data_IF_379647501171
#
_entry.id   IF_379647501171
#
_cell.length_a   1.000
_cell.length_b   1.000
_cell.length_c   1.000
_cell.angle_alpha   90.00
_cell.angle_beta   90.00
_cell.angle_gamma   90.00
#
_symmetry.space_group_name_H-M   'P 1'
#
loop_
_entity.id
_entity.type
_entity.pdbx_description
1 polymer ?
#
# COMPACT_ATOMS: atom_id res chain seq x y z
N UNK A 1 10.82 8.19 4.61
CA UNK A 1 11.04 9.59 3.78
C UNK A 1 11.80 10.13 4.42
N UNK A 2 12.56 10.59 5.56
CA UNK A 2 13.19 11.24 6.47
C UNK A 2 14.74 10.46 5.41
N UNK A 3 14.44 9.02 5.44
CA UNK A 3 15.89 8.43 5.20
C UNK A 3 16.00 8.88 3.48
N UNK A 4 15.37 9.13 2.63
CA UNK A 4 15.86 9.67 1.26
C UNK A 4 16.16 11.11 1.73
N UNK A 5 15.67 11.71 1.75
CA UNK A 5 16.11 13.67 2.62
C UNK A 5 17.57 13.40 3.18
N UNK A 6 18.44 11.89 4.15
CA UNK A 6 19.73 11.84 4.32
C UNK A 6 20.31 11.81 3.64
N UNK A 7 19.82 10.63 1.94
CA UNK A 7 20.49 10.58 1.17
C UNK A 7 20.77 11.88 0.18
N UNK A 8 20.03 12.50 0.01
CA UNK A 8 19.75 13.91 -0.51
C UNK A 8 21.04 14.54 -0.02
N UNK A 9 20.88 15.03 1.03
CA UNK A 9 21.77 15.55 1.99
C UNK A 9 23.00 15.19 1.57
N UNK A 10 23.37 13.87 1.65
CA UNK A 10 24.49 13.67 1.34
C UNK A 10 25.34 13.88 0.17
N UNK A 11 24.21 13.50 -0.44
CA UNK A 11 24.88 13.71 -2.26
C UNK A 11 24.80 15.02 -2.08
N UNK A 12 24.16 16.06 -1.86
CA UNK A 12 24.29 17.50 -2.34
C UNK A 12 25.49 18.51 -1.59
N UNK A 13 25.68 17.54 -0.18
CA UNK A 13 25.90 18.93 0.59
C UNK A 13 27.38 17.63 1.19
N UNK A 14 27.82 17.10 0.51
CA UNK A 14 29.59 16.24 0.99
C UNK A 14 30.31 16.50 1.86
N UNK A 15 30.15 17.77 1.95
CA UNK A 15 31.44 18.60 2.71
C UNK A 15 30.68 18.78 4.37
N UNK A 16 29.83 18.58 4.33
CA UNK A 16 29.03 19.20 5.38
C UNK A 16 28.57 18.29 6.22
N UNK A 17 28.23 16.70 5.33
CA UNK A 17 27.82 15.42 6.46
C UNK A 17 28.86 14.35 5.32
N UNK A 18 29.78 13.72 6.33
CA UNK A 18 30.24 12.48 6.50
C UNK A 18 29.93 11.76 5.77
N UNK A 19 28.70 11.06 6.19
CA UNK A 19 27.73 9.93 5.61
C UNK A 19 26.80 10.18 5.99
N UNK A 20 25.66 9.24 5.20
CA UNK A 20 24.62 8.98 6.17
C UNK A 20 23.88 7.61 6.05
N UNK A 21 23.17 7.38 7.22
CA UNK A 21 22.63 6.00 7.13
C UNK A 21 20.98 6.03 6.31
N UNK A 22 20.41 5.53 5.63
CA UNK A 22 19.30 5.71 5.33
C UNK A 22 18.50 4.29 4.98
N UNK A 23 17.62 3.96 5.92
CA UNK A 23 16.75 2.93 6.18
C UNK A 23 15.41 2.96 5.53
N UNK A 24 15.18 1.83 4.13
CA UNK A 24 13.52 1.86 3.60
C UNK A 24 13.51 2.97 2.95
N UNK A 25 14.74 3.72 2.45
CA UNK A 25 14.99 4.78 1.49
C UNK A 25 14.23 4.14 0.25
N UNK A 26 13.15 4.95 -0.59
CA UNK A 26 13.36 3.88 -1.63
C UNK A 26 13.24 5.00 -2.69
N UNK A 27 14.68 5.31 -3.28
CA UNK A 27 15.22 5.92 -3.52
C UNK A 27 15.05 5.44 -5.17
N UNK A 28 14.92 4.42 -5.33
CA UNK A 28 14.82 3.78 -6.64
C UNK A 28 13.04 3.53 -7.16
N UNK A 29 12.42 3.78 -6.19
CA UNK A 29 11.06 3.73 -6.55
C UNK A 29 10.44 4.05 -7.56
N UNK A 30 11.19 5.52 -7.99
CA UNK A 30 10.93 6.63 -9.30
C UNK A 30 10.93 5.47 -10.23
N UNK A 31 12.06 4.69 -10.54
CA UNK A 31 12.03 3.56 -11.92
C UNK A 31 11.01 2.28 -11.81
N UNK A 32 10.26 1.97 -10.62
CA UNK A 32 9.30 0.77 -10.58
C UNK A 32 9.88 -0.44 -10.57
N UNK A 33 11.06 -0.41 -9.49
CA UNK A 33 11.18 -1.35 -8.91
C UNK A 33 10.56 -2.31 -7.91
N UNK A 34 10.10 -2.85 -8.19
CA UNK A 34 8.98 -3.72 -6.95
C UNK A 34 9.50 -4.81 -5.92
N UNK A 35 9.36 -4.75 -4.73
CA UNK A 35 9.65 -5.91 -3.65
C UNK A 35 8.53 -6.96 -3.99
N UNK A 36 9.27 -8.08 -3.62
CA UNK A 36 8.27 -9.28 -3.26
C UNK A 36 8.73 -10.03 -1.65
N UNK A 37 7.63 -10.86 -1.29
CA UNK A 37 7.95 -11.00 0.03
C UNK A 37 6.79 -12.74 0.47
N UNK A 38 7.37 -13.44 1.30
CA UNK A 38 7.45 -14.89 1.15
C UNK A 38 6.04 -14.72 2.48
N UNK A 39 4.62 -15.41 1.95
CA UNK A 39 3.31 -15.35 2.87
C UNK A 39 3.13 -16.74 1.82
N UNK A 40 2.36 -17.83 2.83
CA UNK A 40 1.91 -19.34 2.30
C UNK A 40 1.34 -19.26 1.17
N UNK A 41 1.66 -19.93 0.75
CA UNK A 41 1.20 -20.32 -1.22
C UNK A 41 -1.16 -20.45 -0.55
N UNK A 42 -1.30 -20.88 0.54
CA UNK A 42 -2.60 -21.00 0.83
C UNK A 42 -3.27 -19.80 0.76
N UNK A 43 -2.75 -18.85 1.52
CA UNK A 43 -3.29 -17.74 1.94
C UNK A 43 -3.16 -16.42 0.82
N UNK A 44 -2.24 -16.64 0.19
CA UNK A 44 -2.16 -15.70 -0.70
C UNK A 44 -3.23 -16.08 -2.63
N UNK A 45 -3.16 -17.66 -2.41
CA UNK A 45 -4.52 -17.88 -3.16
C UNK A 45 -5.42 -17.78 -2.78
N UNK A 46 -5.64 -17.53 -1.69
CA UNK A 46 -7.15 -17.60 -0.71
C UNK A 46 -7.36 -15.62 -0.66
N UNK A 47 -6.67 -14.81 -0.70
CA UNK A 47 -6.34 -13.36 -0.81
C UNK A 47 -7.18 -13.05 -2.32
N UNK A 48 -6.20 -13.38 -3.20
CA UNK A 48 -6.46 -13.80 -4.47
C UNK A 48 -7.61 -13.78 -5.15
N UNK A 49 -8.14 -14.91 -4.36
CA UNK A 49 -9.72 -15.56 -5.05
C UNK A 49 -10.98 -14.68 -3.90
N UNK A 50 -10.36 -13.87 -2.94
CA UNK A 50 -11.39 -13.59 -2.53
C UNK A 50 -11.67 -11.81 -3.06
N UNK A 51 -10.86 -11.33 -3.82
CA UNK A 51 -11.47 -10.19 -4.89
C UNK A 51 -12.30 -10.33 -5.74
N UNK A 52 -12.33 -11.51 -5.80
CA UNK A 52 -13.31 -11.64 -7.49
C UNK A 52 -15.05 -12.15 -6.57
N UNK A 53 -14.58 -13.02 -5.23
CA UNK A 53 -15.52 -13.38 -4.61
C UNK A 53 -16.45 -12.12 -3.63
N UNK A 54 -15.92 -11.30 -3.54
CA UNK A 54 -16.30 -9.71 -3.23
C UNK A 54 -17.10 -9.38 -4.03
N UNK A 55 -16.47 -8.88 -5.33
CA UNK A 55 -17.63 -8.42 -6.38
C UNK A 55 -19.04 -9.83 -7.06
N UNK A 56 -18.38 -10.42 -6.70
CA UNK A 56 -19.43 -11.66 -7.01
C UNK A 56 -20.88 -11.59 -5.97
N UNK A 57 -20.51 -11.40 -4.56
CA UNK A 57 -21.52 -11.34 -3.62
C UNK A 57 -22.18 -9.67 -3.65
N UNK A 58 -21.32 -8.90 -4.15
CA UNK A 58 -21.78 -7.74 -4.12
C UNK A 58 -22.75 -7.32 -5.47
N UNK A 59 -22.45 -8.45 -6.35
CA UNK A 59 -23.53 -7.92 -7.66
C UNK A 59 -25.01 -8.79 -7.40
N UNK A 60 -25.27 -9.55 -6.18
CA UNK A 60 -26.31 -9.91 -6.01
C UNK A 60 -27.35 -9.31 -5.48
N UNK A 61 -28.25 -9.20 -5.11
CA UNK A 61 -29.41 -8.81 -4.73
C UNK A 61 -29.06 -8.08 -2.92
N UNK A 62 -28.64 -7.31 -2.87
CA UNK A 62 -28.46 -6.52 -1.16
C UNK A 62 -26.87 -7.10 -0.84
N UNK A 63 -26.32 -7.53 -2.05
CA UNK A 63 -24.97 -7.75 -1.87
C UNK A 63 -24.41 -7.20 -1.16
N UNK A 64 -23.90 -6.10 -0.84
CA UNK A 64 -23.40 -5.23 -0.48
C UNK A 64 -23.96 -5.24 1.31
N UNK A 65 -24.73 -5.38 1.58
CA UNK A 65 -25.38 -5.06 2.54
C UNK A 65 -25.24 -7.05 3.45
N UNK A 66 -24.63 -7.62 2.58
CA UNK A 66 -24.43 -8.95 2.75
C UNK A 66 -22.84 -8.79 3.26
N UNK A 67 -22.15 -8.49 2.65
CA UNK A 67 -21.16 -8.22 2.83
C UNK A 67 -20.58 -7.13 4.06
N UNK A 68 -21.87 -6.15 4.58
CA UNK A 68 -21.39 -5.37 5.31
C UNK A 68 -21.81 -6.16 6.78
N UNK A 69 -22.53 -6.80 6.62
CA UNK A 69 -22.88 -7.51 7.75
C UNK A 69 -21.69 -8.62 7.86
N UNK A 70 -21.31 -9.06 6.95
CA UNK A 70 -20.07 -10.56 6.68
C UNK A 70 -18.91 -9.80 7.36
N UNK A 71 -17.94 -8.91 7.38
CA UNK A 71 -17.71 -8.09 7.63
C UNK A 71 -17.52 -7.45 8.85
N UNK A 72 -18.55 -6.86 9.56
CA UNK A 72 -18.70 -6.23 10.84
C UNK A 72 -18.62 -4.75 10.60
N UNK A 73 -19.23 -4.30 9.51
CA UNK A 73 -18.57 -3.06 8.81
C UNK A 73 -19.77 -1.92 9.85
N UNK A 74 -18.45 -1.04 10.18
CA UNK A 74 -18.92 -0.09 11.54
C UNK A 74 -20.29 0.85 10.91
N UNK A 75 -20.27 1.20 9.10
CA UNK A 75 -21.59 1.45 8.68
C UNK A 75 -21.39 0.52 7.38
N UNK A 76 -22.89 0.89 6.64
CA UNK A 76 -23.22 0.38 5.59
C UNK A 76 -22.17 0.30 4.16
N UNK A 77 -21.67 -0.55 3.72
CA UNK A 77 -21.00 -0.53 2.45
C UNK A 77 -21.62 0.32 1.32
N UNK A 78 -21.52 1.80 0.67
CA UNK A 78 -21.76 2.22 -0.48
C UNK A 78 -21.27 1.31 -1.81
N UNK A 79 -19.72 1.17 -1.69
CA UNK A 79 -19.24 0.30 -2.97
C UNK A 79 -18.05 -0.96 -2.18
N UNK A 80 -18.12 -1.76 -3.54
CA UNK A 80 -16.84 -2.54 -3.46
C UNK A 80 -15.84 -2.42 -3.11
N UNK A 81 -15.54 -0.73 -3.66
CA UNK A 81 -14.21 -0.40 -3.52
C UNK A 81 -13.87 0.05 -1.95
N UNK A 82 -14.74 0.43 -0.78
CA UNK A 82 -14.89 1.01 0.46
C UNK A 82 -13.80 0.18 0.97
N UNK A 83 -14.67 -1.70 1.00
CA UNK A 83 -14.24 -2.77 1.09
C UNK A 83 -12.39 -3.25 1.18
N UNK A 84 -12.32 -3.75 -0.14
CA UNK A 84 -11.32 -3.39 -0.95
C UNK A 84 -10.24 -2.70 -0.08
N UNK A 85 -10.33 -1.25 -0.64
CA UNK A 85 -9.74 -0.44 0.20
C UNK A 85 -9.09 -0.31 1.51
N UNK A 86 -9.77 -1.28 2.00
CA UNK A 86 -9.82 -1.31 3.34
C UNK A 86 -9.19 -2.48 3.73
N UNK A 87 -8.75 -3.74 2.88
CA UNK A 87 -8.34 -5.04 2.88
C UNK A 87 -6.94 -4.87 2.06
N UNK A 88 -7.00 -4.26 1.09
CA UNK A 88 -5.65 -3.62 0.70
C UNK A 88 -4.57 -2.92 1.47
N UNK A 89 -5.21 -1.93 2.42
CA UNK A 89 -4.51 -1.34 2.82
C UNK A 89 -3.99 -1.65 4.53
N UNK A 90 -5.07 -3.22 4.94
CA UNK A 90 -4.93 -4.17 5.89
C UNK A 90 -3.53 -4.87 5.76
N UNK A 91 -3.53 -5.34 4.29
CA UNK A 91 -2.04 -6.21 3.67
C UNK A 91 -0.80 -5.62 4.02
N UNK A 92 -1.37 -4.52 3.67
CA UNK A 92 0.32 -3.21 2.80
C UNK A 92 0.75 -3.29 4.26
N UNK A 93 -0.30 -2.79 5.22
CA UNK A 93 0.58 -2.17 6.99
C UNK A 93 0.91 -3.98 7.32
N UNK A 94 0.12 -4.78 7.42
CA UNK A 94 1.04 -6.01 7.54
C UNK A 94 2.11 -6.16 7.13
N UNK A 95 2.60 -6.02 5.77
CA UNK A 95 3.58 -6.29 5.36
C UNK A 95 5.10 -5.22 5.57
N UNK A 96 4.14 -4.00 5.81
CA UNK A 96 5.34 -2.58 6.09
C UNK A 96 6.22 -3.20 7.65
N UNK A 97 4.91 -3.76 8.43
CA UNK A 97 5.60 -3.88 9.74
C UNK A 97 6.05 -5.40 9.80
N UNK A 98 6.06 -6.18 9.04
CA UNK A 98 6.40 -7.56 9.14
C UNK A 98 7.86 -7.63 10.50
N UNK A 99 7.72 -7.47 11.61
CA UNK A 99 8.88 -7.68 12.18
C UNK A 99 8.82 -8.61 13.36
N UNK A 100 10.04 -8.85 13.53
CA UNK A 100 9.71 -10.07 15.28
C UNK A 100 9.29 -9.02 16.89
N UNK A 101 9.39 -9.14 17.54
CA UNK A 101 8.56 -11.20 17.49
C UNK A 101 6.66 -10.89 16.73
N UNK A 102 6.57 -10.07 16.23
CA UNK A 102 4.87 -10.05 16.03
C UNK A 102 4.31 -10.81 14.64
N UNK A 103 5.43 -10.45 13.96
CA UNK A 103 5.11 -11.12 12.89
C UNK A 103 3.55 -10.91 12.00
N UNK A 104 3.46 -9.54 11.81
CA UNK A 104 1.85 -9.72 11.21
C UNK A 104 1.47 -10.49 9.76
N UNK A 105 2.23 -10.49 9.40
CA UNK A 105 2.00 -11.47 8.03
C UNK A 105 1.46 -12.60 8.18
N UNK A 106 2.75 -13.44 8.89
CA UNK A 106 1.94 -14.77 9.92
C UNK A 106 0.92 -14.80 10.39
N UNK A 107 0.51 -13.69 11.40
CA UNK A 107 -0.85 -13.58 11.99
C UNK A 107 -1.75 -13.68 11.21
N UNK A 108 -1.66 -13.09 10.02
CA UNK A 108 -2.75 -12.80 9.18
C UNK A 108 -2.96 -14.18 8.33
N UNK A 109 -1.80 -14.64 7.92
CA UNK A 109 -1.82 -15.98 6.78
C UNK A 109 -2.47 -17.44 7.82
N UNK A 110 -2.17 -17.12 9.40
CA UNK A 110 -1.80 -18.38 9.53
C UNK A 110 -3.53 -18.64 10.16
N UNK A 111 -4.46 -17.05 10.23
CA UNK A 111 -5.65 -17.15 10.76
C UNK A 111 -6.41 -17.53 9.65
N UNK A 112 -6.28 -16.87 8.00
CA UNK A 112 -6.80 -17.31 6.73
C UNK A 112 -6.57 -18.72 6.94
N UNK A 113 -5.35 -19.18 6.62
CA UNK A 113 -5.03 -20.68 6.28
C UNK A 113 -6.29 -21.94 7.57
N UNK A 114 -6.00 -21.18 9.16
CA UNK A 114 -7.17 -22.13 9.91
C UNK A 114 -8.03 -22.21 9.87
N UNK A 115 -8.66 -21.19 8.88
CA UNK A 115 -10.29 -20.98 9.09
C UNK A 115 -10.72 -22.11 7.62
N UNK A 116 -12.00 -22.01 8.06
CA UNK A 116 -12.87 -23.64 7.23
C UNK A 116 -13.14 -22.92 5.64
N UNK A 117 -12.41 -24.15 5.24
CA UNK A 117 -11.98 -23.79 3.67
C UNK A 117 -13.35 -23.48 2.86
N UNK A 118 -14.34 -23.73 2.91
CA UNK A 118 -16.04 -23.80 2.26
C UNK A 118 -16.19 -21.99 2.05
N UNK A 119 -15.43 -21.16 3.00
CA UNK A 119 -15.96 -20.09 3.09
C UNK A 119 -14.72 -19.29 3.17
N UNK A 120 -14.31 -18.29 1.66
CA UNK A 120 -13.27 -17.59 0.97
C UNK A 120 -13.44 -16.23 1.71
N UNK A 121 -14.31 -15.87 1.63
CA UNK A 121 -14.83 -14.59 2.49
C UNK A 121 -14.69 -14.53 4.23
N UNK A 122 -15.31 -15.79 4.83
CA UNK A 122 -15.33 -16.28 6.18
C UNK A 122 -13.26 -16.46 7.02
N UNK A 123 -12.89 -17.01 5.41
CA UNK A 123 -11.07 -16.81 5.97
C UNK A 123 -10.34 -15.58 6.04
N UNK A 124 -11.19 -14.82 4.81
CA UNK A 124 -10.50 -12.95 5.10
C UNK A 124 -10.79 -12.72 6.58
N UNK A 125 -11.87 -12.49 6.42
CA UNK A 125 -12.93 -12.31 7.67
C UNK A 125 -11.75 -12.74 9.29
N UNK A 126 -11.35 -13.91 9.08
CA UNK A 126 -10.46 -14.27 10.37
C UNK A 126 -9.35 -13.99 10.67
N UNK A 127 -8.84 -13.25 9.02
CA UNK A 127 -7.80 -12.45 8.92
C UNK A 127 -7.24 -11.28 9.48
N UNK A 128 -8.43 -10.61 9.47
CA UNK A 128 -8.81 -9.59 9.82
C UNK A 128 -9.06 -8.92 11.29
N UNK A 129 -9.71 -10.04 11.79
CA UNK A 129 -10.04 -10.27 13.20
C UNK A 129 -8.60 -10.82 13.87
N UNK A 130 -8.30 -11.46 13.27
CA UNK A 130 -6.51 -11.77 13.88
C UNK A 130 -5.48 -10.75 14.22
N UNK A 131 -5.45 -9.71 12.62
CA UNK A 131 -4.59 -8.29 12.87
C UNK A 131 -4.83 -7.21 13.29
N UNK A 132 -6.74 -6.71 13.53
CA UNK A 132 -6.94 -5.75 13.99
C UNK A 132 -7.51 -6.42 15.56
N UNK A 133 -7.93 -7.21 15.97
CA UNK A 133 -8.44 -7.66 17.51
C UNK A 133 -9.68 -7.66 16.88
N UNK A 134 -10.31 -8.63 17.69
CA UNK A 134 -11.95 -8.71 18.23
C UNK A 134 -12.92 -7.10 18.20
N UNK A 135 -13.57 -6.53 17.37
CA UNK A 135 -14.47 -5.43 17.81
C UNK A 135 -15.74 -5.70 17.32
N UNK A 136 -16.50 -4.88 17.99
CA UNK A 136 -18.16 -5.07 17.49
C UNK A 136 -18.09 -4.67 16.14
N UNK A 137 -17.36 -4.08 15.86
CA UNK A 137 -17.28 -3.51 14.10
C UNK A 137 -16.14 -2.94 13.70
N UNK A 138 -15.50 -3.17 12.08
CA UNK A 138 -14.19 -2.42 11.23
C UNK A 138 -14.77 -1.17 10.49
N UNK A 139 -14.23 -0.35 10.66
CA UNK A 139 -14.24 1.13 10.09
C UNK A 139 -13.58 0.94 9.07
N UNK A 140 -14.63 0.88 7.84
CA UNK A 140 -13.94 0.12 6.43
C UNK A 140 -14.39 1.42 5.44
N UNK A 141 -14.65 2.87 5.85
CA UNK A 141 -15.27 3.95 5.49
C UNK A 141 -14.08 4.54 4.79
N UNK A 142 -13.46 4.26 3.12
CA UNK A 142 -12.82 5.35 2.70
C UNK A 142 -12.99 6.69 2.64
N UNK A 143 -11.66 7.48 3.42
CA UNK A 143 -12.10 8.55 3.28
C UNK A 143 -11.14 9.49 1.82
N UNK A 144 -12.30 8.78 0.89
CA UNK A 144 -12.59 9.24 -0.61
C UNK A 144 -13.83 10.00 -0.71
N UNK A 145 -14.16 10.68 0.90
CA UNK A 145 -14.72 12.00 0.88
C UNK A 145 -13.22 12.98 0.84
N UNK A 146 -13.07 13.48 -0.05
CA UNK A 146 -11.34 14.67 0.11
C UNK A 146 -11.63 14.99 1.47
N UNK A 147 -11.01 14.83 2.30
CA UNK A 147 -10.26 15.82 3.34
C UNK A 147 -10.18 16.99 2.79
N UNK A 148 -11.06 18.04 2.89
CA UNK A 148 -11.23 19.15 2.28
C UNK A 148 -11.32 20.01 4.11
N UNK A 149 -10.39 20.43 4.16
CA UNK A 149 -8.88 21.40 3.48
C UNK A 149 -8.06 20.77 4.86
N UNK A 150 -7.16 19.65 4.58
CA UNK A 150 -5.50 19.52 4.84
C UNK A 150 -5.29 18.90 3.48
N UNK A 151 -5.03 19.99 2.26
CA UNK A 151 -4.40 19.52 0.99
C UNK A 151 -2.97 18.79 2.57
N UNK A 152 -2.49 17.81 3.02
CA UNK A 152 -1.21 17.64 3.83
C UNK A 152 -0.16 17.98 3.52
N UNK A 153 0.89 18.53 3.60
CA UNK A 153 2.12 18.87 2.95
C UNK A 153 2.42 17.56 2.09
N UNK A 154 2.41 16.68 2.08
CA UNK A 154 2.86 15.19 1.66
C UNK A 154 1.57 15.29 0.04
N UNK A 155 0.59 15.34 0.74
CA UNK A 155 -0.10 14.99 -0.97
C UNK A 155 0.17 16.67 -1.80
N UNK A 156 0.77 17.52 -1.17
CA UNK A 156 1.63 18.58 -1.97
C UNK A 156 2.63 18.49 -2.60
N UNK A 157 3.45 17.52 -1.87
CA UNK A 157 4.90 16.86 -2.14
C UNK A 157 4.83 15.80 -3.37
N UNK A 158 4.06 15.12 -3.16
CA UNK A 158 3.99 13.96 -3.88
C UNK A 158 3.23 14.65 -5.16
N UNK A 159 1.87 15.14 -5.48
CA UNK A 159 1.59 16.01 -6.53
C UNK A 159 2.38 17.34 -7.26
N UNK A 160 3.67 17.51 -6.49
CA UNK A 160 4.41 18.13 -7.08
C UNK A 160 6.17 17.38 -7.73
N UNK A 161 6.99 16.85 -6.46
CA UNK A 161 8.42 16.54 -7.03
C UNK A 161 8.20 15.44 -6.63
N UNK A 162 7.53 14.63 -5.55
CA UNK A 162 7.56 13.43 -5.26
C UNK A 162 6.61 12.27 -6.00
N UNK A 163 7.16 12.20 -7.13
CA UNK A 163 5.68 11.38 -7.85
C UNK A 163 6.44 9.98 -8.15
N UNK A 164 5.90 8.84 -7.26
CA UNK A 164 5.91 7.41 -7.01
C UNK A 164 5.03 6.72 -7.94
N UNK A 165 5.04 6.12 -8.73
CA UNK A 165 4.71 5.31 -9.83
C UNK A 165 3.73 4.32 -9.48
N UNK A 166 3.67 3.97 -8.32
CA UNK A 166 2.69 3.08 -7.21
C UNK A 166 1.72 2.46 -8.18
N UNK A 167 1.54 1.15 -8.35
CA UNK A 167 0.47 0.51 -8.76
C UNK A 167 0.73 -1.33 -9.38
N UNK A 168 0.16 -2.04 -9.64
CA UNK A 168 -0.15 -3.27 -9.62
C UNK A 168 -0.54 -3.66 -11.09
N UNK A 169 0.38 -3.99 -12.01
CA UNK A 169 -0.37 -4.21 -13.47
C UNK A 169 -0.93 -5.57 -13.49
N UNK A 170 -0.97 -6.37 -12.28
CA UNK A 170 -1.85 -7.52 -12.42
C UNK A 170 -1.27 -8.98 -12.79
N UNK A 171 -1.53 -10.21 -13.05
CA UNK A 171 -0.63 -11.12 -13.31
C UNK A 171 -0.54 -12.48 -12.33
N UNK A 172 0.62 -12.97 -12.11
CA UNK A 172 0.56 -14.24 -11.40
C UNK A 172 1.80 -13.95 -10.31
N UNK A 173 2.25 -12.54 -10.31
CA UNK A 173 2.99 -12.13 -9.44
C UNK A 173 2.86 -11.47 -7.84
N UNK A 174 1.29 -11.28 -8.52
CA UNK A 174 0.47 -10.30 -7.18
C UNK A 174 -0.84 -10.82 -6.82
N UNK A 175 -0.64 -11.24 -5.38
CA UNK A 175 -2.27 -11.12 -5.21
C UNK A 175 -3.58 -10.39 -5.10
N UNK A 176 -2.98 -8.71 -5.27
CA UNK A 176 -3.79 -7.83 -5.67
C UNK A 176 -4.89 -7.64 -7.17
N UNK A 177 -6.13 -7.42 -7.31
CA UNK A 177 -6.39 -6.85 -8.42
C UNK A 177 -5.66 -6.00 -9.07
N UNK A 178 -5.66 -6.08 -10.94
CA UNK A 178 -4.53 -4.71 -11.20
C UNK A 178 -5.09 -3.80 -10.97
N UNK A 179 -4.31 -2.82 -10.68
CA UNK A 179 -4.52 -1.21 -10.38
C UNK A 179 -3.20 -0.34 -11.34
N UNK A 180 -2.90 -0.16 -12.31
CA UNK A 180 -1.76 0.11 -13.03
C UNK A 180 -1.83 1.93 -12.76
N UNK A 181 -0.50 1.97 -12.36
CA UNK A 181 -0.68 3.98 -12.24
C UNK A 181 -0.90 4.53 -13.37
N UNK A 182 -1.60 5.61 -13.34
CA UNK A 182 -2.23 6.57 -15.01
C UNK A 182 -1.53 7.79 -13.75
N UNK A 183 -0.41 8.09 -14.50
CA UNK A 183 0.39 9.25 -14.91
C UNK A 183 -1.06 10.62 -15.20
N UNK A 184 -1.99 10.15 -16.20
CA UNK A 184 -2.95 11.37 -16.68
C UNK A 184 -4.13 11.97 -15.43
N UNK A 185 -4.49 11.07 -15.02
CA UNK A 185 -5.35 10.58 -13.67
C UNK A 185 -5.03 11.53 -12.54
N UNK A 186 -3.73 11.01 -12.43
CA UNK A 186 -3.26 11.61 -11.28
C UNK A 186 -2.66 13.07 -11.12
N UNK A 187 -2.17 13.57 -12.26
CA UNK A 187 -2.29 14.47 -12.88
C UNK A 187 -3.23 15.52 -13.28
N UNK A 188 -4.43 15.20 -13.23
CA UNK A 188 -5.97 15.78 -13.14
C UNK A 188 -6.29 15.97 -11.72
N UNK A 189 -6.29 15.09 -10.98
CA UNK A 189 -6.27 15.25 -9.41
C UNK A 189 -5.53 16.14 -8.39
N UNK A 190 -4.06 16.24 -9.00
CA UNK A 190 -3.18 16.91 -8.42
C UNK A 190 -3.57 18.69 -8.95
N UNK A 191 -3.94 18.74 -10.22
CA UNK A 191 -4.11 20.21 -10.88
C UNK A 191 -5.82 20.08 -9.93
N UNK A 192 -6.91 19.61 -10.15
CA UNK A 192 -7.81 19.80 -9.04
C UNK A 192 -8.19 20.50 -7.96
N UNK A 193 -6.85 19.46 -7.37
CA UNK A 193 -6.60 19.61 -5.30
C UNK A 193 -5.56 21.14 -5.42
N UNK A 194 -4.41 21.20 -5.96
CA UNK A 194 -3.62 21.94 -5.97
C UNK A 194 -3.28 23.27 -6.80
N UNK A 195 -3.68 23.04 -7.94
CA UNK A 195 -3.80 24.33 -9.26
C UNK A 195 -1.76 23.63 -9.91
N UNK A 196 -1.76 22.24 -9.29
CA UNK A 196 -0.20 22.18 -9.84
C UNK A 196 0.15 21.17 -10.78
N UNK A 197 1.15 20.83 -11.78
CA UNK A 197 1.55 19.38 -12.22
C UNK A 197 2.43 18.78 -11.59
N UNK A 198 1.94 17.21 -11.76
CA UNK A 198 3.42 16.99 -11.06
C UNK A 198 4.39 17.15 -12.23
N UNK A 199 5.56 16.91 -11.77
CA UNK A 199 7.31 16.62 -12.30
C UNK A 199 7.56 15.46 -12.18
N UNK A 200 7.37 14.05 -12.48
CA UNK A 200 7.77 12.89 -12.42
C UNK A 200 9.15 12.67 -12.66
N UNK A 201 9.89 13.02 -13.53
CA UNK A 201 11.50 13.03 -13.89
C UNK A 201 12.29 14.38 -12.79
N UNK A 202 11.66 14.97 -11.93
CA UNK A 202 12.59 15.92 -11.29
C UNK A 202 13.26 15.64 -10.09
N UNK A 203 13.13 14.22 -9.69
CA UNK A 203 14.03 13.79 -8.27
C UNK A 203 14.88 12.98 -9.26
N UNK A 204 14.98 12.43 -10.01
CA UNK A 204 15.62 11.66 -10.78
C UNK A 204 16.52 12.35 -11.50
N UNK A 205 16.19 13.72 -12.18
CA UNK A 205 17.32 14.77 -13.16
C UNK A 205 18.05 15.43 -11.91
N UNK A 206 17.30 15.87 -11.00
CA UNK A 206 17.97 16.61 -9.66
C UNK A 206 18.78 15.86 -8.40
N UNK A 207 18.29 14.91 -8.03
CA UNK A 207 19.67 13.92 -7.08
C UNK A 207 20.03 12.73 -7.98
N UNK A 208 20.12 12.63 -9.36
CA UNK A 208 20.76 11.93 -9.79
C UNK A 208 20.59 10.03 -10.26
N UNK A 209 19.05 9.88 -9.94
CA UNK A 209 18.23 8.44 -10.07
C UNK A 209 19.34 7.11 -9.74
N UNK A 210 20.13 6.57 -10.67
CA UNK A 210 21.03 5.25 -10.75
C UNK A 210 22.05 5.49 -10.81
N UNK A 211 22.59 7.05 -10.38
CA UNK A 211 24.24 7.59 -10.45
C UNK A 211 24.67 7.57 -8.47
N UNK A 212 23.59 6.43 -7.84
CA UNK A 212 24.00 6.57 -6.53
C UNK A 212 25.61 5.90 -5.89
N UNK A 213 26.43 5.33 -6.83
CA UNK A 213 26.91 3.95 -7.36
C UNK A 213 28.56 4.61 -6.56
N UNK A 214 28.91 5.66 -6.12
CA UNK A 214 30.29 6.45 -5.74
C UNK A 214 30.18 7.07 -4.51
N UNK A 215 29.36 7.39 -3.32
CA UNK A 215 29.32 7.80 -2.36
C UNK A 215 28.92 7.01 -1.05
N UNK A 216 29.62 7.03 0.08
CA UNK A 216 29.72 6.62 1.07
C UNK A 216 28.06 6.66 1.70
N UNK A 217 26.94 5.94 1.39
CA UNK A 217 25.51 6.03 1.36
C UNK A 217 25.34 4.98 2.26
N UNK A 218 25.41 4.42 3.17
CA UNK A 218 24.57 3.17 3.80
C UNK A 218 23.41 3.17 3.47
N UNK A 219 23.06 2.62 2.67
CA UNK A 219 21.02 1.89 2.45
C UNK A 219 21.00 0.85 2.90
N UNK A 220 20.06 0.81 3.90
CA UNK A 220 19.62 -0.69 4.32
C UNK A 220 17.90 -0.38 4.12
N UNK A 221 17.74 -1.97 3.33
CA UNK A 221 16.20 -2.24 2.84
C UNK A 221 16.48 -3.06 4.01
N UNK A 222 15.15 -3.46 4.47
CA UNK A 222 14.87 -4.83 4.79
C UNK A 222 13.86 -5.42 3.82
N UNK A 223 14.54 -6.20 3.68
CA UNK A 223 13.56 -7.31 2.14
C UNK A 223 13.29 -8.44 3.59
N UNK A 224 12.14 -8.17 3.44
CA UNK A 224 11.76 -9.63 4.47
C UNK A 224 12.04 -11.02 3.55
N UNK A 225 13.03 -11.39 4.18
CA UNK A 225 13.35 -12.86 3.44
C UNK A 225 11.78 -13.72 3.30
#
# INVERSE_FOLDING_TARGET
>A
MHAVLASWFRLKYPHIALGALASSAPILYFDGVKPGGEASESCYKTIRKSWVEIERVASKRNGLSILSKKFKTCSRLRRTFDLKDYLDSLYSEAAQYDEPPDYPVGIVCSAIDGAPNDDVLGQIFAGVVAYMGDSSCYDVASDSAPPAPSASAWSWQMCSELVFPIGHDGGDDTMFPPAPFDLKSFTKICRSRFGIVPQPHWVTTFYGGHVCKSINIYTSNIITQ
#
